data_IF_203312678897
#
_entry.id   IF_203312678897
#
_cell.length_a   1.000
_cell.length_b   1.000
_cell.length_c   1.000
_cell.angle_alpha   90.00
_cell.angle_beta   90.00
_cell.angle_gamma   90.00
#
_symmetry.space_group_name_H-M   'P 1'
#
loop_
_entity.id
_entity.type
_entity.pdbx_description
1 polymer ?
#
# COMPACT_ATOMS: atom_id res chain seq x y z
N UNK A 1 23.47 -3.73 -26.34
CA UNK A 1 22.88 -3.14 -25.14
C UNK A 1 22.16 -3.54 -24.27
N UNK A 2 22.59 -4.17 -23.00
CA UNK A 2 21.68 -4.82 -22.37
C UNK A 2 20.06 -3.93 -22.46
N UNK A 3 19.16 -4.48 -22.16
CA UNK A 3 17.66 -4.24 -21.91
C UNK A 3 17.69 -3.38 -20.24
N UNK A 4 17.50 -2.16 -19.86
CA UNK A 4 16.95 -1.95 -18.78
C UNK A 4 15.99 -2.50 -18.29
N UNK A 5 16.00 -3.02 -16.96
CA UNK A 5 15.05 -3.85 -16.85
C UNK A 5 13.58 -3.19 -15.73
N UNK A 6 12.54 -3.38 -15.91
CA UNK A 6 11.30 -2.93 -15.88
C UNK A 6 11.65 -2.38 -14.28
N UNK A 7 10.99 -1.16 -14.08
CA UNK A 7 11.41 -0.53 -12.52
C UNK A 7 12.52 0.17 -12.73
N UNK A 8 13.40 0.42 -13.51
CA UNK A 8 14.55 1.30 -13.64
C UNK A 8 14.56 2.22 -14.71
N UNK A 9 15.35 3.00 -14.63
CA UNK A 9 15.14 4.06 -16.40
C UNK A 9 17.10 4.22 -16.12
N UNK A 10 17.63 4.36 -17.51
CA UNK A 10 19.16 4.86 -17.61
C UNK A 10 19.56 6.49 -17.35
N UNK A 11 20.45 6.82 -16.06
CA UNK A 11 20.82 8.13 -15.99
C UNK A 11 22.32 8.33 -16.27
N UNK A 12 22.82 7.49 -16.99
CA UNK A 12 23.89 7.71 -17.61
C UNK A 12 24.69 6.17 -17.94
N UNK A 13 26.08 6.09 -18.41
CA UNK A 13 26.39 4.94 -19.35
C UNK A 13 26.24 4.21 -18.45
N UNK A 14 26.66 3.45 -17.49
CA UNK A 14 26.69 2.65 -16.49
C UNK A 14 25.91 2.86 -15.06
N UNK A 15 25.17 3.93 -15.11
CA UNK A 15 23.83 4.38 -13.99
C UNK A 15 22.72 3.73 -13.92
N UNK A 16 21.84 3.17 -13.35
CA UNK A 16 20.96 3.26 -13.24
C UNK A 16 19.87 3.81 -12.08
N UNK A 17 18.67 4.36 -12.29
CA UNK A 17 18.22 4.61 -11.02
C UNK A 17 16.51 3.83 -11.12
N UNK A 18 16.62 3.34 -9.75
CA UNK A 18 15.18 2.59 -9.34
C UNK A 18 13.71 3.20 -9.12
N UNK A 19 12.57 3.03 -9.62
CA UNK A 19 11.63 3.93 -10.21
C UNK A 19 10.37 3.42 -9.14
N UNK A 20 10.26 4.47 -8.37
CA UNK A 20 9.13 4.65 -7.11
C UNK A 20 7.65 5.40 -7.71
N UNK A 21 6.77 4.66 -7.26
CA UNK A 21 5.48 5.22 -8.43
C UNK A 21 5.67 5.53 -9.35
N UNK A 22 4.16 5.89 -10.57
CA UNK A 22 3.74 5.67 -11.68
C UNK A 22 2.87 6.89 -12.18
N UNK A 23 3.24 7.87 -12.91
CA UNK A 23 2.47 8.57 -13.99
C UNK A 23 1.02 7.80 -14.77
N UNK A 24 0.53 8.66 -15.22
CA UNK A 24 -1.52 8.03 -15.75
C UNK A 24 -0.65 7.07 -16.42
N UNK A 25 0.10 7.40 -17.81
CA UNK A 25 0.44 6.71 -18.67
C UNK A 25 1.24 5.43 -18.20
N UNK A 26 1.57 5.11 -17.31
CA UNK A 26 2.15 3.72 -17.00
C UNK A 26 1.45 2.98 -16.31
N UNK A 27 -0.25 3.14 -16.31
CA UNK A 27 -1.36 2.34 -15.13
C UNK A 27 -1.89 1.81 -16.49
N UNK A 28 -2.45 0.30 -16.41
CA UNK A 28 -3.21 -0.37 -17.63
C UNK A 28 -4.54 -0.57 -16.99
N UNK A 29 -5.56 -0.64 -17.37
CA UNK A 29 -6.99 -1.36 -16.71
C UNK A 29 -6.69 -2.87 -16.39
N UNK A 30 -7.00 -3.21 -15.69
CA UNK A 30 -7.37 -4.48 -15.46
C UNK A 30 -5.90 -5.30 -15.70
N UNK A 31 -4.74 -4.75 -14.83
CA UNK A 31 -3.39 -4.90 -14.76
C UNK A 31 -3.44 -5.84 -13.05
N UNK A 32 -2.85 -6.36 -13.02
CA UNK A 32 -2.87 -6.79 -11.42
C UNK A 32 -1.39 -6.76 -10.89
N UNK A 33 -0.72 -6.21 -9.89
CA UNK A 33 0.44 -5.76 -9.04
C UNK A 33 0.59 -6.91 -8.39
N UNK A 34 1.67 -8.05 -8.05
CA UNK A 34 1.92 -8.14 -6.70
C UNK A 34 2.63 -7.19 -6.27
N UNK A 35 2.99 -6.93 -5.24
CA UNK A 35 3.51 -6.25 -3.63
C UNK A 35 4.26 -7.35 -3.56
N UNK A 36 5.76 -6.63 -3.45
CA UNK A 36 6.66 -7.66 -2.78
C UNK A 36 8.13 -6.15 -2.20
N UNK A 37 8.42 -7.12 -1.13
CA UNK A 37 8.62 -8.12 -0.51
C UNK A 37 6.93 -7.90 0.79
N UNK A 38 6.78 -9.27 0.80
CA UNK A 38 6.13 -9.43 2.25
C UNK A 38 6.42 -8.97 3.48
N UNK A 39 5.94 -8.75 4.30
CA UNK A 39 6.07 -7.63 5.78
C UNK A 39 5.13 -8.73 7.50
N UNK A 40 6.22 -9.05 7.77
CA UNK A 40 6.11 -9.48 8.90
C UNK A 40 5.16 -8.65 9.77
N UNK A 41 4.14 -8.64 10.67
CA UNK A 41 4.12 -7.79 11.49
C UNK A 41 4.46 -7.80 13.10
N UNK A 42 5.36 -6.48 13.50
CA UNK A 42 5.91 -6.48 14.67
C UNK A 42 5.00 -5.95 15.71
N UNK A 43 5.13 -6.54 17.01
CA UNK A 43 4.36 -5.70 18.41
C UNK A 43 5.00 -4.09 18.27
N UNK A 44 5.92 -3.34 17.86
CA UNK A 44 6.01 -2.33 17.46
C UNK A 44 5.13 -1.99 16.60
N UNK A 45 5.22 -2.29 15.26
CA UNK A 45 3.79 -1.94 14.28
C UNK A 45 2.35 -1.44 15.29
N UNK A 46 2.61 -2.57 16.00
CA UNK A 46 0.82 -2.80 16.76
C UNK A 46 0.91 -1.34 18.03
N UNK A 47 1.98 -1.27 18.82
CA UNK A 47 2.47 -0.36 19.89
C UNK A 47 2.19 1.32 19.22
N UNK A 48 3.15 1.46 18.08
CA UNK A 48 2.98 2.29 17.81
C UNK A 48 1.51 3.21 17.18
N UNK A 49 1.21 2.57 16.49
CA UNK A 49 -0.46 3.16 16.10
C UNK A 49 -1.16 3.16 17.18
N UNK A 50 -1.42 2.55 18.13
CA UNK A 50 -1.96 2.42 19.20
C UNK A 50 -1.30 3.94 20.51
N UNK A 51 0.05 4.21 20.27
CA UNK A 51 0.27 5.23 21.10
C UNK A 51 -0.08 7.04 20.59
N UNK A 52 0.04 6.51 18.73
CA UNK A 52 -0.11 7.48 17.98
C UNK A 52 -1.69 8.22 17.84
N UNK A 53 -2.97 6.95 17.91
CA UNK A 53 -4.28 7.23 18.06
C UNK A 53 -4.93 7.51 19.41
N UNK A 54 -4.18 7.13 20.34
CA UNK A 54 -4.73 7.23 21.63
C UNK A 54 -6.09 6.20 22.02
N UNK A 55 -5.89 4.89 21.11
CA UNK A 55 -6.86 4.21 20.83
C UNK A 55 -6.76 3.11 22.63
N UNK A 56 -8.02 2.98 23.04
CA UNK A 56 -8.37 2.73 24.75
C UNK A 56 -8.42 0.94 24.49
N UNK A 57 -8.74 0.79 23.28
CA UNK A 57 -9.54 -0.53 23.21
C UNK A 57 -8.27 -1.96 24.06
N UNK A 58 -9.33 -2.40 24.71
CA UNK A 58 -8.13 -3.67 25.67
C UNK A 58 -7.66 -4.57 24.70
N UNK A 59 -8.52 -5.14 24.03
CA UNK A 59 -8.21 -6.32 22.97
C UNK A 59 -6.85 -6.16 22.17
N UNK A 60 -6.40 -4.73 21.64
CA UNK A 60 -5.37 -4.21 21.23
C UNK A 60 -3.84 -4.33 22.67
N UNK A 61 -3.98 -4.12 23.67
CA UNK A 61 -3.44 -3.31 24.58
C UNK A 61 -3.12 -4.03 26.30
N UNK A 62 -4.04 -4.92 26.27
CA UNK A 62 -4.27 -5.82 27.59
C UNK A 62 -4.31 -7.03 27.58
N UNK A 63 -2.85 -7.39 27.73
CA UNK A 63 -3.20 -9.36 27.77
C UNK A 63 -3.57 -10.03 28.58
N UNK A 64 -4.15 -9.50 29.85
CA UNK A 64 -4.75 -10.12 31.14
C UNK A 64 -6.65 -9.86 30.21
N UNK A 65 -6.81 -9.02 29.55
CA UNK A 65 -8.14 -9.04 29.20
C UNK A 65 -8.61 -9.91 27.88
N UNK A 66 -7.42 -10.20 27.28
CA UNK A 66 -7.28 -10.98 26.53
C UNK A 66 -7.76 -12.59 26.73
N UNK A 67 -6.57 -12.84 27.54
CA UNK A 67 -7.28 -14.14 28.11
C UNK A 67 -8.02 -14.33 28.77
N UNK A 68 -8.69 -13.77 29.48
CA UNK A 68 -9.82 -13.65 30.09
C UNK A 68 -10.83 -13.62 28.68
N UNK A 69 -10.67 -12.96 27.94
CA UNK A 69 -12.06 -13.15 27.24
C UNK A 69 -11.74 -14.24 26.16
N UNK A 70 -11.07 -15.17 26.45
CA UNK A 70 -10.52 -16.64 25.37
C UNK A 70 -10.03 -16.25 24.05
N UNK A 71 -9.09 -14.99 24.13
CA UNK A 71 -7.62 -14.62 23.31
C UNK A 71 -6.65 -15.11 23.79
N UNK A 72 -5.82 -15.17 22.30
CA UNK A 72 -4.61 -16.31 22.66
C UNK A 72 -3.36 -15.10 22.85
N UNK A 73 -3.84 -14.44 21.99
CA UNK A 73 -2.54 -13.45 21.31
C UNK A 73 -3.62 -11.70 21.33
N UNK A 74 -2.79 -10.55 21.46
CA UNK A 74 -3.09 -9.10 21.10
C UNK A 74 -3.52 -8.78 19.82
N UNK A 75 -4.85 -8.25 19.47
CA UNK A 75 -4.97 -8.26 18.18
C UNK A 75 -4.63 -6.73 17.40
N UNK A 76 -3.83 -7.32 16.27
CA UNK A 76 -3.79 -6.13 15.69
C UNK A 76 -4.51 -4.90 15.25
N UNK A 77 -4.31 -3.82 15.65
CA UNK A 77 -5.53 -2.73 15.15
C UNK A 77 -5.60 -3.10 13.79
N UNK A 78 -7.28 -2.48 13.01
CA UNK A 78 -6.80 -2.86 11.84
C UNK A 78 -6.46 -1.54 11.12
N UNK A 79 -6.39 -0.40 11.58
CA UNK A 79 -5.73 0.49 11.15
C UNK A 79 -4.00 0.53 10.95
N UNK A 80 -3.63 -0.05 11.71
CA UNK A 80 -2.21 -0.63 11.75
C UNK A 80 -1.84 -1.73 10.50
N UNK A 81 -3.09 -2.49 10.46
CA UNK A 81 -2.99 -3.68 9.22
C UNK A 81 -3.39 -2.71 7.57
N UNK A 82 -4.26 -1.44 7.93
CA UNK A 82 -4.76 -1.16 6.94
C UNK A 82 -3.08 -0.11 6.54
N UNK A 83 -2.59 0.34 7.36
CA UNK A 83 -1.35 1.85 7.03
C UNK A 83 -0.61 0.38 6.55
N UNK A 84 0.08 -0.72 7.27
CA UNK A 84 0.97 -1.72 6.46
C UNK A 84 0.90 -1.80 5.06
N UNK A 85 -0.70 -2.51 4.68
CA UNK A 85 -0.76 -2.99 3.42
C UNK A 85 -0.74 -1.58 1.98
N UNK A 86 -1.24 -0.79 2.89
CA UNK A 86 -1.38 0.64 1.80
C UNK A 86 0.17 1.18 1.79
N UNK A 87 1.06 1.13 2.59
CA UNK A 87 2.53 1.14 2.47
C UNK A 87 3.12 0.61 1.76
N UNK A 88 2.61 -0.53 1.52
CA UNK A 88 3.28 -2.23 0.54
C UNK A 88 3.01 -1.53 -0.93
N UNK A 89 1.68 -1.09 -0.93
CA UNK A 89 1.32 -0.69 -2.60
C UNK A 89 2.37 0.59 -2.94
N UNK A 90 2.57 1.31 -1.86
CA UNK A 90 3.09 3.00 -2.75
C UNK A 90 4.47 2.58 -3.85
N UNK A 91 5.49 2.08 -3.30
CA UNK A 91 5.88 2.04 -4.56
C UNK A 91 5.82 1.31 -5.92
N UNK A 92 4.83 0.71 -6.31
CA UNK A 92 4.66 0.31 -7.46
C UNK A 92 3.26 0.75 -8.24
N UNK A 93 2.69 1.70 -7.37
CA UNK A 93 1.30 2.21 -7.62
C UNK A 93 1.79 3.76 -7.28
N UNK A 94 1.55 4.59 -6.52
CA UNK A 94 1.39 6.14 -5.48
C UNK A 94 2.82 6.53 -5.39
N UNK A 95 3.43 6.05 -5.57
CA UNK A 95 4.66 6.76 -4.96
C UNK A 95 4.54 8.36 -5.77
N UNK A 96 4.61 8.61 -6.92
CA UNK A 96 4.05 10.13 -7.16
C UNK A 96 2.75 10.46 -6.94
N UNK A 97 2.16 10.25 -6.29
CA UNK A 97 1.28 10.79 -6.02
C UNK A 97 0.96 12.25 -5.11
N UNK A 98 -0.02 13.15 -5.32
CA UNK A 98 -0.06 14.09 -5.14
C UNK A 98 -0.96 14.51 -4.25
N UNK A 99 -2.12 13.22 -4.20
CA UNK A 99 -3.21 13.66 -3.18
C UNK A 99 -4.08 12.07 -3.07
N UNK A 100 -4.12 11.57 -2.31
CA UNK A 100 -5.12 10.65 -1.80
C UNK A 100 -6.83 11.51 -2.22
N UNK A 101 -7.57 10.78 -2.99
CA UNK A 101 -9.10 11.34 -3.09
C UNK A 101 -9.97 10.33 -2.15
N UNK A 102 -9.84 8.96 -2.28
CA UNK A 102 -11.07 8.03 -1.33
C UNK A 102 -9.87 7.03 -0.67
N UNK A 103 -10.73 6.21 0.21
CA UNK A 103 -10.57 5.14 0.56
C UNK A 103 -12.09 4.83 0.87
N UNK A 104 -12.54 3.31 0.01
CA UNK A 104 -14.00 2.92 -0.40
C UNK A 104 -13.97 1.43 -0.38
N UNK A 105 -14.45 0.86 0.35
CA UNK A 105 -14.87 -0.39 1.04
C UNK A 105 -13.83 -1.03 1.45
N UNK A 106 -13.57 -0.62 2.53
CA UNK A 106 -12.34 -1.03 3.69
C UNK A 106 -13.12 -2.33 4.59
N UNK A 107 -12.43 -3.48 3.84
CA UNK A 107 -13.17 -4.96 5.00
C UNK A 107 -12.29 -5.89 5.62
N UNK A 108 -12.05 -5.19 6.52
CA UNK A 108 -10.96 -6.39 7.62
C UNK A 108 -11.97 -7.90 7.70
N UNK A 109 -11.76 -9.32 7.02
CA UNK A 109 -12.04 -9.85 7.17
C UNK A 109 -11.62 -11.10 7.71
N UNK A 110 -10.27 -11.24 8.10
CA UNK A 110 -9.76 -12.02 8.97
C UNK A 110 -9.01 -10.96 10.30
N UNK A 111 -8.79 -11.44 11.50
CA UNK A 111 -7.80 -10.68 12.03
C UNK A 111 -6.52 -11.31 12.12
N UNK A 112 -5.16 -9.97 12.62
CA UNK A 112 -4.11 -10.13 12.13
C UNK A 112 -3.79 -9.93 13.34
N UNK A 113 -2.16 -10.69 13.70
CA UNK A 113 -1.53 -11.03 14.96
C UNK A 113 -0.11 -10.53 14.79
N UNK A 114 0.20 -9.55 15.98
CA UNK A 114 1.97 -10.11 15.46
C UNK A 114 2.27 -11.24 15.19
N UNK A 115 3.24 -11.12 13.88
CA UNK A 115 4.28 -12.17 13.86
C UNK A 115 3.76 -13.11 12.25
N UNK A 116 2.27 -12.48 12.40
CA UNK A 116 1.99 -12.60 10.58
C UNK A 116 2.61 -11.66 9.73
N UNK A 117 2.40 -12.71 8.56
CA UNK A 117 3.45 -11.99 7.38
C UNK A 117 2.38 -11.35 6.58
N UNK A 118 2.15 -10.36 6.36
CA UNK A 118 1.27 -10.06 4.94
C UNK A 118 2.01 -9.64 3.90
N UNK A 119 1.07 -10.29 2.81
CA UNK A 119 1.43 -9.82 1.24
C UNK A 119 0.29 -9.21 0.31
N UNK A 120 0.57 -8.45 -0.30
CA UNK A 120 -0.74 -7.81 -1.21
C UNK A 120 -0.63 -7.71 -2.40
N UNK A 121 -1.44 -7.88 -2.93
CA UNK A 121 -1.87 -7.06 -4.53
C UNK A 121 -2.72 -6.41 -4.79
N UNK A 122 -2.68 -5.49 -5.96
CA UNK A 122 -3.54 -4.32 -6.51
C UNK A 122 -3.90 -4.28 -7.56
N UNK A 123 -5.32 -4.58 -8.28
CA UNK A 123 -6.04 -4.80 -9.38
C UNK A 123 -6.36 -3.14 -9.77
N UNK A 124 -6.01 -2.63 -11.00
CA UNK A 124 -5.98 -1.28 -11.33
C UNK A 124 -7.48 -1.57 -12.19
N UNK A 125 -8.69 -0.89 -11.70
CA UNK A 125 -9.53 -0.67 -12.04
C UNK A 125 -10.13 0.56 -13.22
N UNK A 126 -9.81 1.49 -12.73
CA UNK A 126 -9.39 2.62 -13.69
C UNK A 126 -8.24 3.65 -14.01
N UNK A 127 -8.32 4.14 -14.87
CA UNK A 127 -7.11 5.32 -14.89
C UNK A 127 -7.53 6.29 -16.10
N UNK A 128 -7.83 7.27 -15.81
CA UNK A 128 -8.41 8.27 -16.36
C UNK A 128 -7.50 9.73 -16.19
N UNK A 129 -7.50 10.52 -17.34
CA UNK A 129 -7.60 12.30 -17.23
C UNK A 129 -8.11 12.64 -15.80
N UNK A 130 -7.35 13.78 -15.69
CA UNK A 130 -8.42 14.38 -14.10
C UNK A 130 -8.91 15.57 -14.73
N UNK A 131 -10.17 15.65 -14.62
CA UNK A 131 -11.03 16.88 -15.20
C UNK A 131 -10.66 18.32 -14.69
N UNK A 132 -10.22 18.66 -13.24
CA UNK A 132 -10.38 19.38 -12.47
C UNK A 132 -8.33 20.05 -12.56
N UNK A 133 -7.60 19.35 -13.14
CA UNK A 133 -6.10 19.49 -13.02
C UNK A 133 -5.17 18.55 -14.41
N UNK A 134 -5.11 19.41 -15.35
CA UNK A 134 -5.09 19.08 -16.46
C UNK A 134 -3.35 17.62 -16.79
N UNK A 135 -2.81 18.37 -15.92
CA UNK A 135 -1.29 17.82 -15.89
C UNK A 135 -1.10 16.62 -14.61
N UNK A 136 -2.89 15.90 -14.24
CA UNK A 136 -2.83 15.16 -13.51
C UNK A 136 -3.70 13.78 -13.88
N UNK A 137 -3.44 12.69 -13.75
CA UNK A 137 -4.62 11.36 -13.86
C UNK A 137 -5.23 11.52 -12.59
N UNK A 138 -6.09 10.66 -12.55
CA UNK A 138 -7.29 10.06 -11.57
C UNK A 138 -7.08 8.61 -11.92
N UNK A 139 -6.41 8.02 -10.57
CA UNK A 139 -6.41 6.09 -10.56
C UNK A 139 -7.08 5.77 -9.49
N UNK A 140 -7.85 4.41 -10.29
CA UNK A 140 -8.58 3.72 -8.82
C UNK A 140 -8.01 2.24 -8.74
N UNK A 141 -7.63 2.09 -7.96
CA UNK A 141 -7.27 0.72 -7.35
C UNK A 141 -7.68 -0.13 -6.78
N UNK A 142 -8.23 -1.30 -6.57
CA UNK A 142 -8.74 -2.55 -5.78
C UNK A 142 -7.37 -3.59 -5.09
N UNK A 143 -7.33 -2.98 -3.89
CA UNK A 143 -5.97 -3.47 -2.96
C UNK A 143 -7.15 -4.80 -2.12
N UNK A 144 -6.39 -6.38 -2.11
CA UNK A 144 -6.28 -7.26 -1.43
C UNK A 144 -5.07 -7.85 -0.55
N UNK A 145 -5.28 -7.92 0.46
CA UNK A 145 -4.36 -8.70 1.23
C UNK A 145 -4.62 -9.67 1.77
N UNK A 146 -3.16 -10.92 2.21
CA UNK A 146 -3.42 -11.69 2.79
C UNK A 146 -2.55 -12.27 3.12
N UNK A 147 -2.55 -12.94 4.60
CA UNK A 147 -1.42 -13.59 5.30
C UNK A 147 -0.91 -14.71 5.22
N UNK A 148 0.38 -15.52 5.77
CA UNK A 148 1.14 -16.38 5.53
C UNK A 148 0.23 -18.02 5.25
N UNK A 149 -1.39 -17.77 5.47
CA UNK A 149 -2.16 -18.57 5.45
C UNK A 149 -2.76 -18.84 4.11
N UNK A 150 -2.40 -17.85 3.11
CA UNK A 150 -3.24 -17.66 2.14
C UNK A 150 -4.77 -17.00 2.91
N UNK A 151 -4.77 -16.58 3.80
CA UNK A 151 -6.33 -16.19 4.30
C UNK A 151 -6.58 -14.18 3.98
N UNK A 152 -7.54 -14.35 3.44
CA UNK A 152 -7.29 -12.85 3.21
C UNK A 152 -7.71 -11.68 4.45
N UNK A 153 -7.06 -10.95 4.86
CA UNK A 153 -7.05 -10.10 5.84
C UNK A 153 -7.90 -9.12 6.11
N UNK A 154 -7.81 -8.21 4.38
CA UNK A 154 -7.78 -6.70 4.38
C UNK A 154 -8.48 -6.82 2.74
N UNK A 155 -9.30 -5.92 2.58
CA UNK A 155 -9.61 -5.77 0.88
C UNK A 155 -10.05 -3.93 0.51
N UNK A 156 -9.34 -3.36 0.11
CA UNK A 156 -10.41 -2.29 0.14
C UNK A 156 -10.07 -1.16 -1.53
N UNK A 157 -10.45 -0.49 -1.47
CA UNK A 157 -10.51 0.34 -2.80
C UNK A 157 -10.15 1.61 -2.43
N UNK A 158 -8.61 2.04 -3.78
CA UNK A 158 -8.23 3.88 -3.19
C UNK A 158 -8.14 4.51 -4.60
N UNK A 159 -8.41 5.71 -4.57
CA UNK A 159 -8.62 6.58 -5.58
C UNK A 159 -7.44 7.78 -5.23
N UNK A 160 -6.78 7.59 -6.18
CA UNK A 160 -5.51 8.91 -5.64
C UNK A 160 -5.09 9.79 -6.94
N UNK A 161 -4.37 10.44 -6.70
CA UNK A 161 -4.08 11.74 -7.71
C UNK A 161 -2.78 11.58 -8.39
N UNK A 162 -2.09 11.02 -9.63
CA UNK A 162 -0.94 10.59 -10.15
C UNK A 162 -0.83 11.90 -11.12
N UNK A 163 0.89 12.39 -11.46
CA UNK A 163 1.00 13.47 -12.54
C UNK A 163 0.61 12.38 -13.98
N UNK A 164 0.24 12.96 -14.92
CA UNK A 164 -0.28 12.71 -16.26
C UNK A 164 0.87 11.72 -16.69
N UNK A 165 2.19 12.38 -17.00
CA UNK A 165 3.30 11.57 -17.15
C UNK A 165 4.16 11.96 -16.10
N UNK A 166 5.06 10.58 -16.25
CA UNK A 166 5.93 11.24 -14.44
C UNK A 166 7.39 11.36 -14.74
N UNK A 167 7.82 11.25 -16.51
CA UNK A 167 8.94 11.35 -16.44
C UNK A 167 9.39 13.42 -16.23
N UNK A 168 8.87 13.96 -16.50
CA UNK A 168 9.18 15.16 -15.85
C UNK A 168 9.44 15.47 -14.49
N UNK A 169 8.25 14.89 -13.65
CA UNK A 169 8.23 14.90 -11.94
C UNK A 169 9.81 14.09 -12.03
N UNK A 170 9.89 12.86 -12.16
CA UNK A 170 11.18 12.14 -12.32
C UNK A 170 12.79 13.27 -12.58
N UNK A 171 12.56 13.97 -13.37
CA UNK A 171 13.29 14.45 -13.64
C UNK A 171 14.16 16.10 -13.05
N UNK A 172 12.83 16.65 -12.70
CA UNK A 172 13.03 17.56 -11.54
C UNK A 172 13.29 17.16 -10.10
N UNK A 173 12.68 15.83 -9.41
CA UNK A 173 13.12 15.53 -8.14
C UNK A 173 14.24 14.76 -8.14
N UNK A 174 14.54 13.97 -9.41
CA UNK A 174 15.54 13.04 -9.48
C UNK A 174 15.32 11.54 -8.98
N UNK A 175 13.52 11.35 -8.82
CA UNK A 175 13.13 10.41 -8.11
C UNK A 175 13.31 8.99 -9.86
#
# INVERSE_FOLDING_TARGET
>A
MSSIPRGYRRIGDNRVRELVGRGLEEFTVGEIIEHRPARTVSDMDRSMVLALTGNPAPVHSDAEYCERTGREHLLVCGITTLGIVVGATVRSTSGLTTANLALDDVRFTNPVNVGDTLRAETEVLAARPSESRPDHGVVTCRTVAYNQRDEQVLAFTRTFLVPADAAPVRDATSY
#
